data_IF_362536968701
#
_entry.id   IF_362536968701
#
_cell.length_a   1.000
_cell.length_b   1.000
_cell.length_c   1.000
_cell.angle_alpha   90.00
_cell.angle_beta   90.00
_cell.angle_gamma   90.00
#
_symmetry.space_group_name_H-M   'P 1'
#
loop_
_entity.id
_entity.type
_entity.pdbx_description
1 polymer ?
#
# COMPACT_ATOMS: atom_id res chain seq x y z
N UNK A 1 5.10 -15.49 3.26
CA UNK A 1 4.91 -14.89 5.19
C UNK A 1 5.15 -13.28 4.35
N UNK A 2 5.95 -12.40 3.47
CA UNK A 2 5.65 -11.25 3.13
C UNK A 2 6.46 -11.33 1.90
N UNK A 3 6.17 -9.91 1.49
CA UNK A 3 6.53 -9.26 0.30
C UNK A 3 7.72 -8.14 0.95
N UNK A 4 8.44 -7.44 0.62
CA UNK A 4 9.52 -6.15 0.71
C UNK A 4 9.71 -5.57 -0.22
N UNK A 5 8.99 -4.50 -0.21
CA UNK A 5 9.51 -3.47 -0.77
C UNK A 5 10.92 -2.47 -0.94
N UNK A 6 12.17 -2.16 -1.75
CA UNK A 6 13.33 -2.05 -0.82
C UNK A 6 13.32 -0.29 -1.33
N UNK A 7 13.32 0.38 -0.92
CA UNK A 7 13.21 1.72 -1.10
C UNK A 7 14.29 2.65 -0.55
N UNK A 8 14.60 4.06 -1.07
CA UNK A 8 15.71 4.57 -0.60
C UNK A 8 15.59 5.11 0.65
N UNK A 9 14.35 5.16 1.55
CA UNK A 9 14.41 5.69 3.06
C UNK A 9 14.01 4.43 3.71
N UNK A 10 14.15 3.18 3.37
CA UNK A 10 14.21 1.48 3.85
C UNK A 10 13.17 0.53 3.39
N UNK A 11 12.86 -0.05 3.92
CA UNK A 11 12.03 -1.32 3.12
C UNK A 11 10.44 -1.13 3.93
N UNK A 12 9.97 -2.03 2.33
CA UNK A 12 8.25 -1.29 3.07
C UNK A 12 7.97 -3.41 2.99
N UNK A 13 7.44 -3.32 4.15
CA UNK A 13 7.10 -4.74 4.49
C UNK A 13 5.49 -5.48 4.55
N UNK A 14 5.29 -6.09 3.49
CA UNK A 14 3.44 -6.53 3.08
C UNK A 14 3.46 -7.58 3.55
N UNK A 15 2.80 -8.01 5.20
CA UNK A 15 2.34 -9.30 5.37
C UNK A 15 1.12 -9.71 4.86
N UNK A 16 1.80 -11.07 4.07
CA UNK A 16 0.37 -11.96 4.07
C UNK A 16 -0.17 -12.95 4.64
N UNK A 17 0.33 -13.02 6.46
CA UNK A 17 0.06 -13.50 7.33
C UNK A 17 0.25 -13.30 8.99
N UNK A 18 -0.46 -13.71 9.86
CA UNK A 18 -0.12 -12.89 11.00
C UNK A 18 1.31 -13.03 11.68
N UNK A 19 2.22 -13.67 11.00
CA UNK A 19 3.39 -14.15 11.51
C UNK A 19 4.00 -12.84 11.93
N UNK A 20 5.20 -12.94 12.79
CA UNK A 20 6.13 -11.61 13.21
C UNK A 20 7.00 -11.57 11.95
N UNK A 21 7.73 -10.93 11.06
CA UNK A 21 8.84 -10.37 10.35
C UNK A 21 9.61 -10.20 10.87
N UNK A 22 11.24 -10.51 11.15
CA UNK A 22 12.14 -9.97 11.99
C UNK A 22 12.84 -9.00 11.81
N UNK A 23 12.90 -8.29 12.46
CA UNK A 23 13.35 -6.52 12.40
C UNK A 23 14.76 -6.28 11.17
N UNK A 24 15.27 -7.23 11.46
CA UNK A 24 16.21 -7.56 10.33
C UNK A 24 16.10 -7.33 8.64
N UNK A 25 14.77 -7.27 8.26
CA UNK A 25 14.32 -7.51 7.35
C UNK A 25 13.72 -5.98 6.73
N UNK A 26 13.47 -4.98 7.57
CA UNK A 26 13.18 -4.02 7.80
C UNK A 26 14.01 -2.53 6.96
N UNK A 27 15.08 -3.20 7.58
CA UNK A 27 16.50 -2.21 6.74
C UNK A 27 17.76 -3.08 5.77
N UNK A 28 17.08 -4.60 5.18
CA UNK A 28 18.25 -5.25 5.09
C UNK A 28 18.20 -4.97 3.11
N UNK A 29 19.32 -5.33 2.48
CA UNK A 29 19.54 -4.85 1.33
C UNK A 29 18.94 -5.94 0.37
N UNK A 30 18.65 -5.45 -1.00
CA UNK A 30 17.86 -6.49 -2.15
C UNK A 30 18.70 -7.82 -1.99
N UNK A 31 19.37 -8.35 -1.12
CA UNK A 31 19.92 -9.66 -1.18
C UNK A 31 19.21 -11.29 -1.34
N UNK A 32 18.83 -12.35 -2.45
CA UNK A 32 18.41 -13.49 -1.94
C UNK A 32 19.33 -14.32 -1.14
N UNK A 33 19.28 -14.35 -0.14
CA UNK A 33 19.52 -15.67 0.76
C UNK A 33 20.14 -17.13 0.46
N UNK A 34 18.92 -17.32 -0.36
CA UNK A 34 19.19 -18.74 -1.50
C UNK A 34 20.20 -18.91 -1.68
N UNK A 35 20.30 -17.99 -3.16
CA UNK A 35 21.17 -17.62 -4.10
C UNK A 35 22.42 -17.31 -3.96
N UNK A 36 22.46 -16.33 -3.08
CA UNK A 36 23.50 -15.30 -2.41
C UNK A 36 24.20 -13.89 -3.54
N UNK A 37 22.90 -14.11 -4.67
CA UNK A 37 23.13 -13.40 -6.00
C UNK A 37 22.68 -11.55 -5.68
N UNK A 38 23.71 -10.83 -5.58
CA UNK A 38 23.04 -9.45 -5.34
C UNK A 38 22.31 -9.00 -6.71
N UNK A 39 22.02 -8.41 -6.65
CA UNK A 39 21.38 -8.08 -8.47
C UNK A 39 20.07 -6.91 -7.55
N UNK A 40 20.41 -5.82 -8.78
CA UNK A 40 19.46 -4.32 -7.92
C UNK A 40 17.94 -5.53 -8.18
N UNK A 41 17.05 -5.23 -7.24
CA UNK A 41 15.50 -5.43 -6.92
C UNK A 41 14.91 -4.72 -6.70
N UNK A 42 13.29 -4.02 -7.04
CA UNK A 42 12.44 -3.58 -6.22
C UNK A 42 11.91 -3.98 -4.79
N UNK A 43 12.20 -5.66 -5.40
CA UNK A 43 10.48 -6.08 -4.30
C UNK A 43 11.56 -7.35 -4.30
N UNK A 44 11.54 -7.83 -2.77
CA UNK A 44 12.18 -9.33 -2.74
C UNK A 44 10.98 -10.42 -1.38
N UNK A 45 11.14 -11.19 -0.44
CA UNK A 45 10.03 -12.18 -0.72
C UNK A 45 10.62 -12.86 0.85
N UNK A 46 10.06 -12.76 1.81
CA UNK A 46 10.28 -13.72 3.10
C UNK A 46 9.37 -14.60 3.21
N UNK A 47 10.31 -15.84 3.48
CA UNK A 47 9.80 -17.02 3.27
C UNK A 47 10.35 -17.52 4.73
N UNK A 48 9.42 -18.64 5.23
CA UNK A 48 9.39 -19.02 6.53
C UNK A 48 9.83 -20.88 6.31
N UNK A 49 10.46 -21.27 7.04
CA UNK A 49 10.67 -22.81 7.05
C UNK A 49 9.74 -23.31 7.79
N UNK A 50 8.30 -23.81 7.66
CA UNK A 50 7.53 -24.28 8.61
C UNK A 50 7.89 -25.24 9.59
N UNK A 51 9.02 -26.10 9.66
CA UNK A 51 9.62 -27.29 10.67
C UNK A 51 10.53 -26.63 11.31
N UNK A 52 11.95 -25.55 11.07
CA UNK A 52 12.33 -25.22 11.46
C UNK A 52 12.02 -23.71 12.61
N UNK A 53 11.12 -22.89 11.61
CA UNK A 53 11.20 -21.72 12.01
C UNK A 53 11.53 -20.61 11.32
N UNK A 54 13.09 -21.07 10.64
CA UNK A 54 14.11 -20.29 9.88
C UNK A 54 13.32 -19.56 9.11
N UNK A 55 13.57 -17.92 8.99
CA UNK A 55 13.34 -16.85 8.05
C UNK A 55 14.31 -17.07 6.63
N UNK A 56 13.92 -16.57 5.23
CA UNK A 56 15.22 -16.58 4.63
C UNK A 56 14.35 -15.20 3.75
N UNK A 57 15.55 -14.06 3.02
CA UNK A 57 14.81 -13.10 2.41
C UNK A 57 15.33 -13.85 0.94
N UNK A 58 14.14 -13.86 -0.27
CA UNK A 58 14.38 -14.60 -1.35
C UNK A 58 14.27 -13.21 -2.52
N UNK A 59 14.94 -13.85 -3.41
CA UNK A 59 14.44 -13.12 -4.96
C UNK A 59 12.97 -13.94 -5.45
N UNK A 60 12.01 -13.24 -6.36
CA UNK A 60 11.26 -13.65 -7.34
C UNK A 60 11.17 -15.16 -7.71
N UNK A 61 12.38 -14.79 -8.39
CA UNK A 61 13.12 -16.65 -9.01
C UNK A 61 12.96 -17.48 -8.54
N UNK A 62 13.78 -17.47 -7.41
CA UNK A 62 13.97 -18.30 -6.17
C UNK A 62 12.58 -18.72 -5.30
N UNK A 63 12.13 -17.64 -5.51
CA UNK A 63 10.41 -18.22 -4.30
C UNK A 63 9.80 -19.37 -5.17
N UNK A 64 9.78 -19.60 -6.08
CA UNK A 64 9.33 -21.01 -6.71
C UNK A 64 9.92 -22.30 -6.15
N UNK A 65 10.96 -21.93 -5.41
CA UNK A 65 11.75 -23.33 -5.22
C UNK A 65 10.89 -23.25 -3.14
N UNK A 66 10.42 -21.94 -2.76
CA UNK A 66 9.61 -22.45 -1.71
C UNK A 66 8.74 -22.67 -1.60
N UNK A 67 7.77 -22.00 -2.66
CA UNK A 67 6.20 -22.17 -3.17
C UNK A 67 5.88 -23.33 -3.54
N UNK A 68 6.32 -24.84 -3.75
CA UNK A 68 6.22 -25.68 -4.68
C UNK A 68 5.62 -24.94 -5.98
N UNK A 69 6.57 -24.51 -6.53
CA UNK A 69 6.58 -24.05 -8.07
C UNK A 69 6.08 -22.60 -8.23
N UNK A 70 5.09 -21.97 -7.02
CA UNK A 70 4.24 -21.31 -7.61
C UNK A 70 5.06 -19.08 -7.64
N UNK A 71 4.68 -18.81 -8.58
CA UNK A 71 5.28 -17.52 -8.81
C UNK A 71 4.74 -16.84 -7.64
N UNK A 72 5.32 -15.29 -7.36
CA UNK A 72 4.99 -14.07 -6.60
C UNK A 72 3.50 -13.77 -7.24
N UNK A 73 3.25 -13.98 -8.09
CA UNK A 73 2.46 -13.04 -8.96
C UNK A 73 0.83 -14.47 -8.94
N UNK A 74 1.29 -15.54 -8.79
CA UNK A 74 0.25 -16.77 -8.74
C UNK A 74 -0.28 -16.45 -7.02
N UNK A 75 0.86 -16.51 -6.10
CA UNK A 75 0.74 -16.58 -4.75
C UNK A 75 -0.63 -15.01 -4.61
N UNK A 76 -0.31 -13.90 -5.11
CA UNK A 76 -0.78 -12.31 -4.65
C UNK A 76 -2.14 -13.12 -5.65
N UNK A 77 -2.41 -13.50 -6.87
CA UNK A 77 -3.66 -13.89 -7.61
C UNK A 77 -4.14 -14.62 -6.51
N UNK A 78 -3.80 -15.66 -5.99
CA UNK A 78 -4.53 -16.55 -4.99
C UNK A 78 -5.08 -16.31 -3.85
N UNK A 79 -3.87 -15.23 -3.31
CA UNK A 79 -4.44 -14.21 -1.97
C UNK A 79 -5.53 -13.33 -1.96
N UNK A 80 -5.71 -12.97 -3.49
CA UNK A 80 -6.45 -11.64 -3.97
C UNK A 80 -8.04 -12.37 -4.22
N UNK A 81 -7.78 -13.35 -4.82
CA UNK A 81 -8.83 -14.56 -5.15
C UNK A 81 -9.44 -14.88 -3.69
N UNK A 82 -8.94 -15.24 -2.99
CA UNK A 82 -9.46 -15.64 -1.55
C UNK A 82 -10.14 -14.79 -0.76
N UNK A 83 -9.61 -13.15 -0.73
CA UNK A 83 -9.92 -12.19 -0.37
C UNK A 83 -11.51 -11.79 -1.31
N UNK A 84 -11.33 -11.83 -2.64
CA UNK A 84 -12.78 -11.24 -2.76
C UNK A 84 -13.67 -12.62 -2.74
N UNK A 85 -13.35 -13.75 -2.47
CA UNK A 85 -14.73 -14.85 -2.48
C UNK A 85 -14.90 -14.68 -0.81
N UNK A 86 -14.22 -14.36 -0.09
CA UNK A 86 -14.51 -13.82 1.45
C UNK A 86 -15.20 -12.78 1.41
N UNK A 87 -14.94 -11.79 0.77
CA UNK A 87 -15.50 -10.44 0.87
C UNK A 87 -16.93 -10.54 -0.45
N UNK A 88 -17.01 -11.11 -0.96
CA UNK A 88 -17.41 -11.06 -2.34
C UNK A 88 -17.27 -9.38 -3.26
N UNK A 89 -16.49 -9.10 -3.39
CA UNK A 89 -15.76 -8.44 -4.09
C UNK A 89 -15.38 -8.48 -5.34
N UNK A 90 -15.86 -7.90 -6.40
CA UNK A 90 -15.61 -8.32 -7.72
C UNK A 90 -13.91 -7.87 -8.15
N UNK A 91 -13.41 -8.56 -8.79
CA UNK A 91 -11.85 -8.47 -9.34
C UNK A 91 -11.71 -7.64 -10.66
N UNK A 92 -12.10 -6.66 -10.81
CA UNK A 92 -11.61 -5.74 -11.65
C UNK A 92 -9.93 -6.30 -12.21
N UNK A 93 -9.78 -6.99 -13.02
CA UNK A 93 -8.59 -7.73 -13.38
C UNK A 93 -8.17 -6.25 -14.66
N UNK A 94 -7.99 -5.40 -14.08
CA UNK A 94 -7.14 -4.29 -15.13
C UNK A 94 -5.53 -3.73 -14.90
N UNK A 95 -4.83 -4.40 -15.97
CA UNK A 95 -3.43 -3.88 -16.01
C UNK A 95 -3.19 -2.33 -15.78
N UNK A 96 -3.15 -1.82 -14.60
CA UNK A 96 -3.10 -0.38 -14.59
C UNK A 96 -1.67 -0.57 -14.19
N UNK A 97 -0.76 0.75 -15.47
CA UNK A 97 0.44 0.93 -15.28
C UNK A 97 0.54 1.62 -14.03
N UNK A 98 2.03 1.12 -12.98
CA UNK A 98 2.29 1.84 -11.99
C UNK A 98 2.48 3.51 -12.31
N UNK A 99 1.12 3.90 -11.60
CA UNK A 99 0.93 4.99 -11.19
C UNK A 99 2.18 5.97 -10.16
N UNK A 100 3.17 6.62 -10.28
CA UNK A 100 3.46 7.38 -9.27
C UNK A 100 2.31 8.76 -8.50
N UNK A 101 2.02 8.68 -7.55
CA UNK A 101 1.32 9.83 -6.97
C UNK A 101 2.49 10.44 -5.54
N UNK A 102 2.15 11.77 -5.59
CA UNK A 102 3.04 12.57 -5.00
C UNK A 102 2.56 12.07 -3.31
N UNK A 103 3.49 12.21 -2.80
CA UNK A 103 3.20 11.58 -1.25
C UNK A 103 2.22 12.37 -0.18
N UNK A 104 2.61 13.65 -0.46
CA UNK A 104 1.94 14.91 0.61
C UNK A 104 0.30 14.97 0.10
N UNK A 105 0.98 14.97 -1.29
CA UNK A 105 -0.77 14.98 -2.17
C UNK A 105 -2.05 13.79 -1.51
N UNK A 106 -1.32 12.64 -1.80
CA UNK A 106 -2.54 11.62 -1.19
C UNK A 106 -2.85 11.68 0.16
N UNK A 107 -1.56 11.94 1.38
CA UNK A 107 -2.17 12.54 2.32
C UNK A 107 -3.31 13.36 2.61
N UNK A 108 -3.11 14.53 1.77
CA UNK A 108 -4.42 15.59 1.72
C UNK A 108 -5.58 15.12 1.20
N UNK A 109 -5.43 14.19 0.13
CA UNK A 109 -7.11 13.21 -0.57
C UNK A 109 -7.19 12.25 0.61
N UNK A 110 -6.54 11.65 1.62
CA UNK A 110 -7.00 11.10 2.77
C UNK A 110 -7.60 12.00 3.82
N UNK A 111 -6.64 12.74 3.81
CA UNK A 111 -7.24 13.82 5.30
C UNK A 111 -8.14 14.96 5.11
N UNK A 112 -8.58 15.41 3.61
CA UNK A 112 -9.81 15.26 3.62
C UNK A 112 -10.86 14.95 2.97
N UNK A 113 -10.39 13.63 2.93
CA UNK A 113 -11.94 12.75 2.89
C UNK A 113 -12.35 12.33 4.32
N UNK A 114 -11.86 11.79 5.41
CA UNK A 114 -11.79 11.78 6.49
C UNK A 114 -12.42 13.14 7.57
N UNK A 115 -11.80 14.39 6.80
CA UNK A 115 -12.61 15.61 7.39
C UNK A 115 -13.94 15.72 6.69
N UNK A 116 -14.35 15.66 5.40
CA UNK A 116 -15.35 15.33 5.14
C UNK A 116 -16.47 14.36 5.81
N UNK A 117 -15.98 13.44 5.62
CA UNK A 117 -16.84 11.89 5.67
C UNK A 117 -16.74 11.09 7.00
N UNK A 118 -15.72 11.56 7.61
CA UNK A 118 -15.27 10.56 9.02
C UNK A 118 -14.25 8.90 8.22
N UNK A 119 -13.91 8.89 9.49
CA UNK A 119 -12.78 7.42 9.49
C UNK A 119 -13.93 6.56 9.07
N UNK A 120 -13.36 5.71 7.78
CA UNK A 120 -14.10 4.30 7.69
C UNK A 120 -13.15 3.32 7.07
N UNK A 121 -13.24 2.57 8.02
CA UNK A 121 -12.68 1.09 8.20
C UNK A 121 -12.11 0.53 6.83
N UNK A 122 -11.52 -0.02 6.41
CA UNK A 122 -10.68 -0.88 5.29
C UNK A 122 -11.94 -2.20 4.63
N UNK A 123 -12.73 -2.75 5.92
CA UNK A 123 -13.48 -3.81 5.46
C UNK A 123 -15.05 -3.23 5.24
N UNK A 124 -15.36 -1.68 5.88
CA UNK A 124 -16.58 -1.52 5.42
C UNK A 124 -17.03 -1.07 4.01
N UNK A 125 -17.58 -0.98 3.50
CA UNK A 125 -18.34 -0.47 2.29
C UNK A 125 -17.85 0.87 2.37
N UNK A 126 -17.29 1.44 0.96
CA UNK A 126 -16.74 2.76 0.92
C UNK A 126 -15.43 3.30 1.93
N UNK A 127 -14.68 2.18 2.24
CA UNK A 127 -14.15 2.77 3.17
C UNK A 127 -12.82 3.93 2.42
N UNK A 128 -12.55 4.54 3.83
CA UNK A 128 -11.29 6.15 3.36
C UNK A 128 -10.89 5.64 2.51
N UNK A 129 -9.89 4.85 2.44
CA UNK A 129 -8.48 4.93 1.54
C UNK A 129 -9.00 4.69 0.25
N UNK A 130 -10.53 3.57 -0.10
CA UNK A 130 -11.12 3.59 -1.65
C UNK A 130 -11.43 4.75 -2.04
N UNK A 131 -12.36 5.87 -0.80
CA UNK A 131 -12.98 6.85 -1.41
C UNK A 131 -12.09 7.75 -1.73
N UNK A 132 -10.89 8.40 -1.01
CA UNK A 132 -9.57 8.83 -1.31
C UNK A 132 -9.54 8.87 -2.71
N UNK A 133 -8.53 7.54 -2.79
CA UNK A 133 -8.44 7.16 -4.00
C UNK A 133 -9.10 7.66 -5.38
N UNK A 134 -10.25 6.81 -4.74
CA UNK A 134 -11.76 7.45 -5.82
C UNK A 134 -11.79 8.92 -6.63
N UNK A 135 -11.38 9.82 -5.71
CA UNK A 135 -11.61 11.40 -5.69
C UNK A 135 -10.21 11.90 -6.54
N UNK A 136 -8.89 11.29 -5.75
CA UNK A 136 -7.72 11.46 -6.44
C UNK A 136 -7.85 11.22 -7.96
N UNK A 137 -8.34 9.94 -8.38
CA UNK A 137 -8.07 9.79 -9.94
C UNK A 137 -9.21 10.46 -10.37
N UNK A 138 -10.52 10.81 -9.53
CA UNK A 138 -11.55 11.22 -10.54
C UNK A 138 -11.27 13.00 -10.69
N UNK A 139 -10.32 13.60 -10.03
CA UNK A 139 -9.77 15.48 -9.91
C UNK A 139 -8.72 15.19 -10.97
N UNK A 140 -7.81 14.11 -11.40
CA UNK A 140 -6.69 14.42 -11.90
C UNK A 140 -7.17 14.05 -13.23
N UNK A 141 -8.30 13.34 -13.70
CA UNK A 141 -8.83 12.98 -15.06
C UNK A 141 -8.22 11.34 -15.33
N UNK A 142 -7.69 10.61 -14.27
CA UNK A 142 -7.36 9.08 -14.43
C UNK A 142 -8.28 8.41 -14.93
N UNK A 143 -9.95 8.31 -14.67
CA UNK A 143 -11.16 7.51 -14.80
C UNK A 143 -11.47 8.11 -16.38
N UNK A 144 -10.62 7.56 -17.49
CA UNK A 144 -11.65 7.92 -18.67
C UNK A 144 -12.18 6.53 -19.30
N UNK A 145 -12.93 6.61 -20.41
CA UNK A 145 -13.59 5.92 -21.28
C UNK A 145 -15.01 5.50 -20.17
N UNK A 146 -14.79 4.35 -20.01
CA UNK A 146 -16.34 3.75 -19.36
C UNK A 146 -16.50 4.17 -18.22
N UNK A 147 -15.50 4.86 -17.73
CA UNK A 147 -15.49 5.17 -16.30
C UNK A 147 -15.65 6.84 -16.04
N UNK A 148 -15.81 7.52 -17.33
CA UNK A 148 -16.04 8.69 -17.35
C UNK A 148 -17.45 9.14 -16.74
N UNK A 149 -18.46 8.32 -16.18
CA UNK A 149 -19.46 8.63 -15.66
C UNK A 149 -19.27 8.67 -13.97
N UNK A 150 -18.17 7.59 -13.77
CA UNK A 150 -18.14 7.41 -12.52
C UNK A 150 -17.27 8.39 -11.96
N UNK A 151 -16.44 9.35 -12.76
CA UNK A 151 -15.46 10.76 -12.49
C UNK A 151 -16.52 11.66 -12.14
N UNK A 152 -17.58 12.09 -13.04
CA UNK A 152 -18.74 12.99 -13.02
C UNK A 152 -19.21 12.61 -11.69
N UNK A 153 -19.58 11.65 -11.05
CA UNK A 153 -20.62 10.91 -9.93
C UNK A 153 -19.48 11.86 -8.23
N UNK A 154 -18.32 11.46 -8.54
CA UNK A 154 -17.14 11.18 -7.47
C UNK A 154 -16.88 12.84 -7.53
N UNK A 155 -16.83 13.79 -8.05
CA UNK A 155 -16.64 15.12 -8.49
C UNK A 155 -18.09 15.83 -8.09
N UNK A 156 -18.94 15.29 -8.50
CA UNK A 156 -20.37 16.35 -8.12
C UNK A 156 -20.60 15.44 -6.50
N UNK A 157 -19.83 14.55 -5.97
CA UNK A 157 -20.32 14.39 -4.68
C UNK A 157 -19.07 15.05 -3.59
N UNK A 158 -17.79 15.58 -4.64
CA UNK A 158 -16.50 16.26 -3.80
C UNK A 158 -16.80 17.76 -3.73
N UNK A 159 -18.22 18.36 -4.76
CA UNK A 159 -18.44 19.75 -4.72
C UNK A 159 -19.71 19.78 -3.69
N UNK A 160 -20.53 18.62 -3.45
CA UNK A 160 -21.51 18.71 -2.45
C UNK A 160 -21.11 18.83 -0.94
N UNK A 161 -19.76 18.57 -0.74
CA UNK A 161 -19.43 18.47 0.44
C UNK A 161 -18.39 19.86 0.54
N UNK A 162 -17.83 20.30 -0.15
CA UNK A 162 -16.88 21.50 -0.70
C UNK A 162 -15.53 20.36 -0.36
N UNK A 163 -15.33 19.64 -0.93
CA UNK A 163 -14.00 18.98 -0.38
C UNK A 163 -12.85 19.00 -1.73
N UNK A 164 -11.97 20.15 -0.71
CA UNK A 164 -10.59 20.70 -0.89
C UNK A 164 -10.04 20.53 -0.39
N UNK A 165 -8.79 19.30 -1.18
CA UNK A 165 -7.46 18.72 -0.38
C UNK A 165 -6.32 19.45 -0.63
N UNK A 166 -6.41 20.99 -1.20
CA UNK A 166 -5.72 22.00 -0.80
C UNK A 166 -5.96 23.19 -0.25
N UNK A 167 -7.01 22.77 1.20
CA UNK A 167 -7.01 23.71 2.03
C UNK A 167 -6.29 24.03 3.17
N UNK A 168 -6.02 25.33 3.87
CA UNK A 168 -5.12 25.52 4.37
C UNK A 168 -5.97 24.30 5.90
N UNK A 169 -6.65 24.47 6.36
CA UNK A 169 -6.86 23.21 7.12
C UNK A 169 -6.33 21.67 7.30
N UNK A 170 -6.54 21.55 5.60
CA UNK A 170 -6.28 20.22 5.86
C UNK A 170 -5.13 20.23 5.71
N UNK A 171 -3.76 20.88 4.83
CA UNK A 171 -3.02 20.68 5.33
C UNK A 171 -2.02 21.08 6.57
N UNK A 172 -2.59 22.20 7.66
CA UNK A 172 -2.89 21.59 8.96
C UNK A 172 -2.96 20.12 9.35
N UNK A 173 -3.78 20.07 9.18
CA UNK A 173 -4.27 18.31 10.09
C UNK A 173 -2.91 17.39 9.31
N UNK A 174 -2.36 17.11 8.13
CA UNK A 174 -1.63 16.23 7.45
C UNK A 174 -0.58 16.99 8.46
N UNK A 175 -0.14 18.62 8.64
CA UNK A 175 1.46 18.31 9.49
C UNK A 175 0.98 17.98 10.66
N UNK A 176 -0.34 17.80 11.37
CA UNK A 176 -0.02 17.77 12.83
C UNK A 176 -0.34 16.06 12.26
N UNK A 177 -0.43 15.43 11.83
CA UNK A 177 -0.51 13.89 11.36
C UNK A 177 1.02 13.77 11.45
N UNK A 178 2.22 14.07 10.72
CA UNK A 178 3.50 14.15 10.65
C UNK A 178 3.75 13.86 11.83
N UNK A 179 3.95 15.10 12.06
CA UNK A 179 4.39 15.44 13.77
C UNK A 179 3.68 14.42 15.05
N UNK A 180 2.78 14.10 14.64
CA UNK A 180 2.13 12.79 16.08
C UNK A 180 2.84 11.50 15.14
N UNK A 181 3.11 11.17 14.59
CA UNK A 181 3.28 10.20 13.69
C UNK A 181 5.11 10.35 13.52
N UNK A 182 6.09 10.81 13.90
CA UNK A 182 7.10 11.14 14.20
C UNK A 182 7.60 10.50 15.39
N UNK A 183 6.36 11.01 16.56
CA UNK A 183 6.88 10.84 18.27
C UNK A 183 6.22 9.33 18.21
N UNK A 184 5.82 8.08 17.27
CA UNK A 184 5.47 7.26 17.77
C UNK A 184 6.71 6.29 17.06
N UNK A 185 6.94 5.31 18.72
CA UNK A 185 8.02 4.37 18.72
C UNK A 185 7.93 3.20 17.25
N UNK A 186 9.09 2.71 16.53
CA UNK A 186 9.26 1.86 15.77
C UNK A 186 8.89 0.49 16.55
N UNK A 187 8.02 0.44 17.04
CA UNK A 187 7.82 -1.09 17.58
C UNK A 187 7.19 -1.94 16.76
N UNK A 188 6.49 -1.63 15.95
CA UNK A 188 5.88 -2.78 15.47
C UNK A 188 6.01 -2.49 13.31
N UNK A 189 5.37 -3.40 12.67
CA UNK A 189 5.16 -3.22 11.09
C UNK A 189 4.78 -2.06 10.79
N UNK A 190 3.53 -1.94 11.42
CA UNK A 190 2.81 -1.12 10.72
C UNK A 190 3.28 0.61 10.71
N UNK A 191 4.06 0.91 11.94
CA UNK A 191 4.76 2.38 12.03
C UNK A 191 6.19 2.66 11.52
N UNK A 192 6.45 1.11 10.99
CA UNK A 192 7.71 1.67 10.49
C UNK A 192 7.44 1.79 8.99
N UNK A 193 5.94 0.85 8.60
CA UNK A 193 5.75 0.92 7.13
C UNK A 193 6.02 2.49 6.85
N UNK A 194 4.64 2.99 7.54
CA UNK A 194 3.58 4.13 7.46
C UNK A 194 4.55 5.68 7.71
N UNK A 195 5.89 5.46 8.54
CA UNK A 195 7.39 6.04 8.38
C UNK A 195 7.92 6.02 7.19
N UNK A 196 8.10 4.72 6.72
CA UNK A 196 8.63 4.80 5.54
C UNK A 196 8.16 5.33 4.41
N UNK A 197 6.88 4.81 4.28
CA UNK A 197 5.82 5.63 2.71
C UNK A 197 5.51 7.39 2.89
N UNK A 198 5.52 7.92 4.15
CA UNK A 198 5.43 9.19 4.32
C UNK A 198 6.91 9.95 4.65
N UNK A 199 8.12 9.45 4.35
CA UNK A 199 9.36 10.00 3.87
C UNK A 199 9.64 9.89 2.74
N UNK A 200 8.71 9.06 1.40
CA UNK A 200 8.73 8.70 0.14
C UNK A 200 8.46 10.06 -0.51
N UNK A 201 9.08 10.85 -1.77
CA UNK A 201 8.47 11.82 -2.07
C UNK A 201 7.27 11.33 -3.42
N UNK A 202 7.49 10.20 -3.72
CA UNK A 202 6.24 9.81 -4.55
C UNK A 202 5.96 8.12 -3.99
N UNK A 203 5.08 7.94 -4.22
CA UNK A 203 4.33 6.21 -3.63
C UNK A 203 3.63 5.84 -4.97
N UNK A 204 3.08 4.50 -4.70
CA UNK A 204 2.55 3.89 -5.53
C UNK A 204 1.16 3.89 -4.79
N UNK A 205 -0.03 3.54 -5.89
CA UNK A 205 -1.74 3.01 -5.58
C UNK A 205 -1.64 2.12 -4.51
N UNK A 206 -0.88 0.86 -4.68
CA UNK A 206 -0.67 0.00 -3.47
C UNK A 206 0.18 0.49 -2.09
N UNK A 207 0.44 1.55 -2.20
CA UNK A 207 1.23 1.87 -1.19
C UNK A 207 -0.10 2.87 -0.35
N UNK A 208 -0.87 3.79 -0.88
CA UNK A 208 -2.04 4.44 -0.76
C UNK A 208 -2.84 4.03 0.57
N UNK A 209 -3.16 2.87 0.41
CA UNK A 209 -3.95 2.11 1.36
C UNK A 209 -2.89 1.97 3.34
N UNK A 210 -2.03 2.29 3.38
CA UNK A 210 -0.60 2.27 4.17
C UNK A 210 -1.53 3.85 4.78
N UNK A 211 -1.57 5.16 4.11
CA UNK A 211 -1.47 5.86 4.54
C UNK A 211 -3.05 6.86 5.42
N UNK A 212 -4.13 5.72 4.99
CA UNK A 212 -5.45 5.82 5.00
C UNK A 212 -6.22 5.27 6.40
#
# INVERSE_FOLDING_TARGET
IASVQHTEKGNIIKKCCEVEVPKRYYTSEPVCEHCNSKRSRKDTYIVQNTETGEFKQVGKSCLKDFTCGMSAEGIACYISLFDTLIKGEYIEGGFHPTAYIETAEAMHYIAETIRCFGYVSSTAERATKQRAREYYEADHGMMGGVFANMAKKFQNEMRRVSFDANSDETRELVNDILVWMSKQPESNNYFHNLKTVCSLEYITFSNFGLLA
#
